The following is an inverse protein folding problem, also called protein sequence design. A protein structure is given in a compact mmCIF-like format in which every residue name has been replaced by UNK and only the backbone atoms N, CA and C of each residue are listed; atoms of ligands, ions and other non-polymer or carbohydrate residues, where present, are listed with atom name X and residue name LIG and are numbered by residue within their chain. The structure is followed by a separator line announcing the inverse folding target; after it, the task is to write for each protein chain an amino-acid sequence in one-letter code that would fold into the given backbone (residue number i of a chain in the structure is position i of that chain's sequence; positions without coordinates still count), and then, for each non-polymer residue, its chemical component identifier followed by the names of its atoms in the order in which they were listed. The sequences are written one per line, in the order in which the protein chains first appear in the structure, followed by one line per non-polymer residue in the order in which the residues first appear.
data_IF_450528132023
#
_entry.id   IF_450528132023
#
_cell.length_a   1.000
_cell.length_b   1.000
_cell.length_c   1.000
_cell.angle_alpha   90.00
_cell.angle_beta   90.00
_cell.angle_gamma   90.00
#
_symmetry.space_group_name_H-M   'P 1'
#
loop_
_entity.id
_entity.type
_entity.pdbx_description
1 polymer ?
#
# COMPACT_ATOMS: atom_id res chain seq x y z
N UNK A 1 -2.04 19.82 -4.60
CA UNK A 1 -2.11 19.71 -2.73
C UNK A 1 -1.99 18.63 -2.39
N UNK A 2 -1.92 17.69 -3.40
CA UNK A 2 -1.27 16.37 -3.32
C UNK A 2 0.05 16.12 -2.38
N UNK A 3 0.91 16.50 -1.99
CA UNK A 3 2.61 16.91 -1.74
C UNK A 3 2.54 16.94 -0.58
N UNK A 4 1.53 16.83 0.63
CA UNK A 4 1.55 16.68 2.22
C UNK A 4 1.03 15.33 2.41
N UNK A 5 0.23 14.32 1.61
CA UNK A 5 -1.04 13.29 2.42
C UNK A 5 0.48 12.46 2.03
N UNK A 6 1.44 11.94 1.29
CA UNK A 6 2.38 10.92 0.91
C UNK A 6 3.37 10.87 2.34
N UNK A 7 3.99 11.57 2.99
CA UNK A 7 4.74 11.96 3.94
C UNK A 7 3.94 11.98 5.41
N UNK A 8 2.98 12.37 5.50
CA UNK A 8 1.82 11.87 6.52
C UNK A 8 1.38 10.35 6.87
N UNK A 9 1.51 9.74 5.85
CA UNK A 9 0.89 8.33 5.73
C UNK A 9 2.31 7.40 6.28
N UNK A 10 3.08 7.86 6.01
CA UNK A 10 4.38 6.73 6.43
C UNK A 10 5.27 7.39 7.86
N UNK A 11 4.66 8.79 8.49
CA UNK A 11 5.13 9.24 9.28
C UNK A 11 4.57 8.57 10.95
N UNK A 12 5.27 7.70 11.39
CA UNK A 12 4.78 7.10 12.82
C UNK A 12 4.13 6.06 12.42
N UNK A 13 3.96 5.41 11.64
CA UNK A 13 2.67 4.79 11.27
C UNK A 13 4.04 3.09 11.09
N UNK A 14 3.60 2.11 12.04
CA UNK A 14 3.03 0.79 11.33
C UNK A 14 4.12 0.20 10.10
N UNK A 15 5.60 -0.20 10.07
CA UNK A 15 6.18 -0.69 8.72
C UNK A 15 6.35 -2.14 8.49
N UNK A 16 6.14 -2.93 7.22
CA UNK A 16 7.09 -3.87 7.44
C UNK A 16 8.18 -3.66 7.29
N UNK A 17 9.32 -4.96 8.19
CA UNK A 17 10.40 -5.01 8.32
C UNK A 17 11.28 -6.46 8.06
N UNK A 18 12.07 -6.37 7.54
CA UNK A 18 12.22 -7.71 7.73
C UNK A 18 12.90 -8.84 6.95
N UNK A 19 12.46 -9.89 7.07
CA UNK A 19 12.36 -11.15 6.03
C UNK A 19 10.81 -11.58 5.96
N UNK A 20 9.90 -11.40 4.72
CA UNK A 20 8.26 -12.19 5.21
C UNK A 20 8.49 -13.61 5.34
N UNK A 21 7.58 -14.14 6.32
CA UNK A 21 7.39 -15.56 6.75
C UNK A 21 6.11 -15.95 6.27
N UNK A 22 6.13 -17.08 5.26
CA UNK A 22 5.05 -17.66 4.67
C UNK A 22 4.15 -18.12 5.82
N UNK A 23 2.60 -18.58 5.72
CA UNK A 23 1.95 -18.91 5.85
C UNK A 23 0.71 -19.72 5.21
N UNK A 24 0.20 -20.66 5.72
CA UNK A 24 -1.14 -21.56 4.96
C UNK A 24 -2.37 -20.96 5.74
N UNK A 25 -3.28 -20.95 5.07
CA UNK A 25 -5.02 -20.68 5.54
C UNK A 25 -4.90 -19.96 6.19
N UNK A 26 -5.86 -19.40 7.26
CA UNK A 26 -6.22 -17.87 7.72
C UNK A 26 -5.46 -17.39 8.60
N UNK A 27 -4.40 -16.45 8.14
CA UNK A 27 -3.40 -15.46 9.68
C UNK A 27 -4.43 -15.71 10.55
N UNK A 28 -3.01 -16.38 11.26
CA UNK A 28 -3.36 -16.46 13.15
C UNK A 28 -2.64 -15.26 13.54
N UNK A 29 -3.64 -14.70 14.65
CA UNK A 29 -3.07 -13.31 15.38
C UNK A 29 -1.40 -14.02 16.31
N UNK A 30 -0.33 -12.90 15.54
CA UNK A 30 1.03 -13.27 15.76
C UNK A 30 1.49 -11.88 16.37
N UNK A 31 1.90 -11.79 17.36
CA UNK A 31 2.48 -10.62 18.20
C UNK A 31 4.45 -10.04 17.61
N UNK A 32 4.59 -11.21 17.22
CA UNK A 32 5.89 -10.95 16.35
C UNK A 32 5.80 -10.59 15.18
N UNK A 33 4.67 -10.75 14.32
CA UNK A 33 4.48 -10.25 12.51
C UNK A 33 2.95 -10.44 12.84
N UNK A 34 2.79 -8.89 13.27
CA UNK A 34 1.60 -7.89 13.51
C UNK A 34 1.32 -8.03 11.88
N UNK A 35 2.08 -7.84 10.79
CA UNK A 35 1.34 -7.16 9.80
C UNK A 35 1.49 -8.32 8.68
N UNK A 36 0.58 -8.73 7.21
CA UNK A 36 0.28 -9.61 7.11
C UNK A 36 -0.25 -9.24 5.68
N UNK A 37 -0.26 -10.49 4.48
CA UNK A 37 -0.89 -9.87 3.13
C UNK A 37 -1.73 -11.13 3.05
N UNK A 38 -3.07 -11.48 3.03
CA UNK A 38 -3.84 -12.51 2.74
C UNK A 38 -3.98 -13.03 1.77
N UNK A 39 -4.12 -14.19 0.60
CA UNK A 39 -4.58 -14.83 -0.50
C UNK A 39 -6.17 -15.59 0.22
N UNK A 40 -7.00 -14.89 -0.40
CA UNK A 40 -8.17 -15.85 -0.38
C UNK A 40 -9.20 -15.71 -1.90
N UNK A 41 -9.87 -16.54 -1.55
CA UNK A 41 -11.02 -16.57 -2.56
C UNK A 41 -12.80 -16.46 -2.06
N UNK A 42 -13.02 -15.69 -2.46
CA UNK A 42 -14.69 -15.54 -1.77
C UNK A 42 -15.72 -15.03 -3.03
N UNK A 43 -16.74 -15.04 -3.15
CA UNK A 43 -17.84 -14.18 -3.71
C UNK A 43 -18.41 -12.72 -3.16
N UNK A 44 -18.99 -11.81 -3.19
CA UNK A 44 -19.14 -10.52 -2.47
C UNK A 44 -19.80 -9.26 -3.14
N UNK A 45 -20.57 -8.70 -2.53
CA UNK A 45 -21.51 -7.59 -2.98
C UNK A 45 -21.02 -6.63 -2.04
N UNK A 46 -21.56 -4.93 -2.36
CA UNK A 46 -21.23 -4.18 -1.43
C UNK A 46 -22.45 -4.12 -0.22
N UNK A 47 -22.19 -3.78 0.85
CA UNK A 47 -23.38 -3.69 1.97
C UNK A 47 -24.21 -2.59 1.54
N UNK A 48 -25.06 -2.42 2.17
CA UNK A 48 -26.39 -1.01 1.93
C UNK A 48 -25.86 -0.28 2.42
N UNK A 49 -25.44 0.85 2.05
CA UNK A 49 -25.42 2.32 2.28
C UNK A 49 -23.77 2.46 2.45
N UNK A 50 -23.18 1.78 1.83
CA UNK A 50 -21.44 1.43 1.81
C UNK A 50 -20.87 1.52 0.34
N UNK A 51 -19.87 1.67 0.64
CA UNK A 51 -18.66 2.21 -0.77
C UNK A 51 -17.85 1.07 -1.29
N UNK A 52 -17.71 0.97 -2.63
CA UNK A 52 -17.19 -0.29 -3.15
C UNK A 52 -15.51 0.25 -2.85
N UNK A 53 -14.58 -0.71 -2.86
CA UNK A 53 -13.39 -0.46 -2.22
C UNK A 53 -11.93 -1.76 -3.58
N UNK A 54 -12.79 -2.01 -3.60
CA UNK A 54 -12.04 -3.82 -4.72
C UNK A 54 -12.37 -3.23 -6.01
N UNK A 55 -11.13 -3.23 -6.91
CA UNK A 55 -10.69 -3.25 -8.54
C UNK A 55 -9.95 -4.40 -8.69
N UNK A 56 -10.32 -4.60 -10.03
CA UNK A 56 -10.02 -5.75 -9.93
C UNK A 56 -9.06 -5.63 -11.39
N UNK A 57 -7.46 -5.61 -11.65
CA UNK A 57 -6.48 -5.47 -12.46
C UNK A 57 -6.62 -6.80 -13.79
N UNK A 58 -6.40 -6.95 -15.23
CA UNK A 58 -6.75 -7.73 -16.34
C UNK A 58 -7.20 -9.14 -15.91
N UNK A 59 -8.37 -8.47 -15.21
CA UNK A 59 -9.91 -9.50 -14.99
C UNK A 59 -10.64 -9.50 -16.37
N UNK A 60 -11.19 -10.64 -16.53
CA UNK A 60 -12.09 -10.49 -18.07
C UNK A 60 -13.51 -10.38 -18.17
N UNK A 61 -13.77 -10.00 -16.69
CA UNK A 61 -15.33 -9.80 -16.60
C UNK A 61 -15.32 -8.70 -15.98
N UNK A 62 -14.33 -7.80 -15.34
CA UNK A 62 -14.26 -6.72 -15.14
C UNK A 62 -13.21 -5.26 -15.54
N UNK A 63 -13.53 -4.34 -15.41
CA UNK A 63 -12.90 -3.22 -16.43
C UNK A 63 -12.16 -2.65 -15.31
N UNK A 64 -10.48 -2.13 -15.36
CA UNK A 64 -9.55 -2.32 -14.87
C UNK A 64 -9.49 -1.05 -13.99
N UNK A 65 -10.41 -0.07 -13.66
CA UNK A 65 -10.89 1.32 -13.07
C UNK A 65 -12.11 0.96 -12.49
N UNK A 66 -13.30 -0.01 -12.47
CA UNK A 66 -14.23 -0.13 -11.85
C UNK A 66 -13.85 -0.89 -10.61
N UNK A 67 -14.88 0.23 -9.92
CA UNK A 67 -15.20 -0.42 -8.30
C UNK A 67 -16.20 -1.25 -8.64
N UNK A 68 -16.06 -2.72 -8.07
CA UNK A 68 -16.86 -4.10 -8.03
C UNK A 68 -17.97 -3.87 -6.87
N UNK A 69 -19.17 -3.44 -7.24
CA UNK A 69 -20.30 -3.81 -6.36
C UNK A 69 -20.54 -5.30 -5.94
N UNK A 70 -20.42 -6.13 -7.05
CA UNK A 70 -21.09 -7.46 -7.07
C UNK A 70 -20.00 -8.06 -7.94
N UNK A 71 -19.40 -9.17 -7.11
CA UNK A 71 -18.41 -10.62 -8.07
C UNK A 71 -19.59 -11.39 -8.85
N UNK A 72 -20.44 -11.25 -8.52
CA UNK A 72 -21.39 -12.45 -9.24
C UNK A 72 -20.99 -13.89 -8.37
N UNK A 73 -21.74 -15.17 -9.01
CA UNK A 73 -21.33 -16.07 -8.78
C UNK A 73 -20.26 -17.32 -8.72
N UNK A 74 -19.10 -16.48 -9.53
CA UNK A 74 -17.67 -17.22 -9.20
C UNK A 74 -16.99 -16.92 -8.38
N UNK A 75 -16.28 -17.35 -7.37
CA UNK A 75 -15.52 -16.88 -6.57
C UNK A 75 -14.26 -16.11 -7.07
N UNK A 76 -13.42 -15.70 -6.57
CA UNK A 76 -12.84 -14.38 -7.03
C UNK A 76 -11.27 -14.36 -5.98
N UNK A 77 -10.49 -14.18 -6.96
CA UNK A 77 -9.18 -14.64 -6.03
C UNK A 77 -8.59 -13.32 -6.05
N UNK A 78 -8.85 -12.64 -4.36
CA UNK A 78 -8.52 -11.76 -3.69
C UNK A 78 -6.83 -11.46 -2.80
N UNK A 79 -5.97 -10.65 -3.10
CA UNK A 79 -4.59 -10.41 -2.05
C UNK A 79 -5.27 -9.39 -1.86
N UNK A 80 -4.91 -9.48 -0.50
CA UNK A 80 -5.75 -7.57 0.81
C UNK A 80 -4.17 -8.37 1.77
N UNK A 81 -3.97 -6.80 2.44
CA UNK A 81 -2.83 -6.32 3.06
C UNK A 81 -4.18 -6.35 4.57
N UNK A 82 -3.75 -6.81 5.66
CA UNK A 82 -4.19 -6.72 6.69
C UNK A 82 -5.67 -5.35 6.88
N UNK A 83 -5.14 -4.62 6.72
CA UNK A 83 -5.58 -2.74 6.30
C UNK A 83 -7.44 -3.46 5.68
N UNK A 84 -6.61 -3.71 3.77
CA UNK A 84 -7.37 -3.87 3.31
C UNK A 84 -8.35 -5.27 3.57
N UNK A 85 -7.86 -6.11 3.92
CA UNK A 85 -9.43 -6.89 4.58
C UNK A 85 -10.20 -6.33 5.71
N UNK A 86 -9.48 -5.54 6.61
CA UNK A 86 -10.65 -5.33 7.58
C UNK A 86 -11.37 -4.40 6.63
N UNK A 87 -10.89 -3.14 6.00
CA UNK A 87 -11.80 -2.75 5.19
C UNK A 87 -13.18 -3.56 4.02
N UNK A 88 -12.76 -4.21 3.61
CA UNK A 88 -13.10 -5.21 2.81
C UNK A 88 -14.74 -5.62 3.68
N UNK A 89 -13.81 -6.59 4.74
CA UNK A 89 -14.86 -6.65 5.36
C UNK A 89 -16.15 -5.98 6.00
N UNK A 90 -15.42 -4.73 6.32
CA UNK A 90 -16.44 -3.91 6.67
C UNK A 90 -17.77 -2.97 5.37
N UNK A 91 -16.93 -3.23 4.36
CA UNK A 91 -17.65 -2.66 3.26
C UNK A 91 -18.81 -3.55 2.33
N UNK A 92 -18.26 -4.98 2.45
CA UNK A 92 -18.76 -5.81 1.70
C UNK A 92 -19.63 -6.99 3.02
N UNK A 93 -20.35 -7.92 2.14
CA UNK A 93 -21.13 -9.00 2.47
C UNK A 93 -20.31 -10.04 1.81
N UNK A 94 -19.83 -10.79 2.39
CA UNK A 94 -19.07 -12.11 1.65
C UNK A 94 -19.03 -13.57 2.39
N UNK A 95 -19.76 -13.71 1.11
CA UNK A 95 -19.67 -15.48 0.96
C UNK A 95 -18.45 -16.48 0.25
N UNK A 96 -18.70 -17.51 0.47
CA UNK A 96 -18.33 -18.75 0.10
C UNK A 96 -16.60 -18.60 0.23
N UNK A 97 -16.08 -17.63 1.22
CA UNK A 97 -14.79 -17.27 1.83
C UNK A 97 -13.86 -18.75 1.56
N UNK A 98 -12.85 -18.74 1.27
CA UNK A 98 -11.85 -19.34 2.14
C UNK A 98 -10.17 -19.09 1.59
N UNK A 99 -9.58 -18.85 2.80
CA UNK A 99 -8.25 -18.19 2.94
C UNK A 99 -7.47 -19.55 2.38
N UNK A 100 -6.40 -19.02 1.57
CA UNK A 100 -5.40 -19.70 1.08
C UNK A 100 -4.13 -19.79 1.72
N UNK A 101 -3.35 -18.29 1.51
CA UNK A 101 -2.09 -18.60 2.36
C UNK A 101 -1.52 -17.34 2.36
N UNK A 102 -0.71 -16.55 2.55
CA UNK A 102 0.04 -15.40 2.80
C UNK A 102 1.51 -15.42 3.19
N UNK A 103 1.50 -13.90 3.61
CA UNK A 103 3.18 -13.64 3.76
C UNK A 103 2.90 -12.44 5.12
N UNK A 104 3.30 -12.87 6.24
CA UNK A 104 3.47 -11.74 7.52
C UNK A 104 4.73 -11.27 7.48
N UNK A 105 4.65 -10.41 8.34
CA UNK A 105 6.04 -9.42 8.38
C UNK A 105 6.54 -9.12 9.93
N UNK A 106 7.24 -8.57 10.26
CA UNK A 106 7.72 -7.79 11.54
C UNK A 106 7.46 -6.24 11.27
N UNK A 107 7.22 -5.63 12.57
CA UNK A 107 6.35 -4.27 12.48
C UNK A 107 7.63 -3.44 12.74
N UNK A 108 7.87 -2.28 12.11
CA UNK A 108 8.91 -0.85 12.65
C UNK A 108 7.96 -0.17 12.70
N UNK A 109 7.93 0.84 13.70
CA UNK A 109 7.23 2.31 14.10
C UNK A 109 8.44 3.68 13.75
N UNK A 110 8.27 4.30 12.88
CA UNK A 110 8.63 5.50 13.34
C UNK A 110 9.95 5.61 12.22
N UNK A 111 10.18 4.35 11.18
CA UNK A 111 11.01 4.04 9.89
C UNK A 111 11.58 5.25 9.92
N UNK A 112 10.80 6.30 9.21
CA UNK A 112 10.91 7.28 8.09
C UNK A 112 11.04 9.03 9.21
N UNK A 113 10.40 8.68 10.33
CA UNK A 113 10.28 9.90 11.45
C UNK A 113 11.68 10.93 11.39
N UNK A 114 12.44 10.39 11.16
CA UNK A 114 13.80 11.42 11.46
C UNK A 114 13.80 12.10 9.98
N UNK A 115 13.81 11.23 9.04
CA UNK A 115 14.03 11.90 7.65
C UNK A 115 12.91 12.96 7.35
N UNK A 116 11.67 12.57 7.31
CA UNK A 116 10.64 13.54 7.18
C UNK A 116 10.78 14.45 8.03
N UNK A 117 10.60 14.51 9.52
CA UNK A 117 11.39 15.88 10.51
C UNK A 117 12.15 16.65 9.91
N UNK A 118 13.61 16.29 9.52
CA UNK A 118 14.53 16.68 8.78
C UNK A 118 14.15 17.78 7.81
N UNK A 119 13.05 17.24 6.49
CA UNK A 119 13.05 17.92 5.30
C UNK A 119 11.39 18.58 5.71
N UNK A 120 10.69 18.53 6.65
CA UNK A 120 10.12 19.46 6.85
C UNK A 120 10.74 20.46 7.67
N UNK A 121 11.29 20.36 8.61
CA UNK A 121 12.22 21.51 9.43
C UNK A 121 12.88 22.36 8.00
N UNK A 122 13.41 21.74 6.94
CA UNK A 122 13.93 22.51 6.22
C UNK A 122 13.45 23.48 5.14
N UNK A 123 12.03 22.71 5.22
CA UNK A 123 11.10 23.09 3.89
C UNK A 123 10.82 24.24 4.52
N UNK A 124 10.00 24.59 6.03
CA UNK A 124 9.59 25.49 6.65
C UNK A 124 10.63 26.79 7.06
N UNK A 125 11.30 26.72 7.39
CA UNK A 125 12.89 27.31 7.24
C UNK A 125 12.99 28.23 5.78
N UNK A 126 13.40 27.34 4.62
CA UNK A 126 13.16 27.99 3.34
C UNK A 126 12.05 29.17 3.00
N UNK A 127 10.78 28.67 3.60
CA UNK A 127 9.45 28.90 3.65
C UNK A 127 9.91 30.48 4.27
N UNK A 128 10.44 31.17 5.44
CA UNK A 128 10.60 32.02 6.05
C UNK A 128 11.73 32.54 5.64
N UNK A 129 12.89 32.26 5.53
CA UNK A 129 13.56 32.87 5.00
C UNK A 129 13.39 33.46 3.44
N UNK A 130 12.56 32.79 2.45
CA UNK A 130 12.06 33.50 1.37
C UNK A 130 13.04 32.33 0.17
N UNK A 131 13.81 31.42 0.41
CA UNK A 131 14.43 30.66 -0.29
C UNK A 131 13.92 29.41 -1.12
N UNK A 132 13.59 29.59 -2.30
CA UNK A 132 12.28 29.22 -3.16
C UNK A 132 13.08 28.08 -3.67
N UNK A 133 14.49 28.08 -3.48
CA UNK A 133 15.19 26.66 -4.15
C UNK A 133 15.36 25.63 -3.26
N UNK A 134 15.78 25.49 -1.85
CA UNK A 134 15.60 25.38 -0.87
C UNK A 134 14.30 24.76 -0.54
N UNK A 135 13.18 25.85 -0.55
CA UNK A 135 11.75 25.13 -0.16
C UNK A 135 11.26 24.21 -1.64
N UNK A 136 11.61 23.70 -2.93
CA UNK A 136 11.81 23.41 -3.60
C UNK A 136 12.09 21.85 -3.64
N UNK A 137 13.41 21.75 -3.42
CA UNK A 137 14.40 21.14 -2.89
C UNK A 137 13.86 20.19 -1.74
N UNK A 138 13.70 20.53 -0.71
CA UNK A 138 13.12 19.69 0.46
C UNK A 138 11.42 19.27 0.09
N UNK A 139 10.74 19.87 -0.89
CA UNK A 139 9.32 18.94 -1.53
C UNK A 139 9.46 18.01 -2.00
N UNK A 140 10.68 18.08 -3.28
CA UNK A 140 11.64 16.97 -3.95
C UNK A 140 11.73 15.56 -2.85
N UNK A 141 12.05 16.12 -1.76
CA UNK A 141 13.21 14.74 -1.45
C UNK A 141 11.74 14.44 -0.31
N UNK A 142 11.17 14.79 -0.08
CA UNK A 142 9.66 14.73 0.92
C UNK A 142 9.14 13.52 -0.20
N UNK A 143 8.70 14.01 -1.64
CA UNK A 143 8.09 13.26 -2.51
C UNK A 143 8.98 11.88 -2.97
N UNK A 144 10.18 11.90 -3.19
CA UNK A 144 10.69 11.44 -3.35
C UNK A 144 11.19 9.95 -2.50
N UNK A 145 10.71 9.97 -1.37
CA UNK A 145 11.11 8.68 -0.39
C UNK A 145 9.62 7.86 -0.49
N UNK A 146 8.66 7.99 -1.23
CA UNK A 146 7.53 7.42 -1.36
C UNK A 146 7.92 6.55 -3.22
N UNK A 147 8.60 7.69 -3.77
CA UNK A 147 9.03 6.82 -5.64
C UNK A 147 10.29 6.08 -5.18
N UNK A 148 10.88 6.04 -4.26
CA UNK A 148 12.12 5.15 -4.41
C UNK A 148 11.66 3.47 -4.03
N UNK A 149 10.23 3.61 -2.93
CA UNK A 149 9.96 2.09 -2.43
C UNK A 149 8.96 1.92 -3.63
N UNK A 150 8.61 2.54 -4.91
CA UNK A 150 7.54 2.30 -5.97
C UNK A 150 8.51 1.68 -7.31
N UNK A 151 10.19 2.09 -7.00
CA UNK A 151 10.75 1.86 -7.72
C UNK A 151 11.03 -0.07 -8.37
N UNK A 152 10.91 -0.24 -9.53
CA UNK A 152 11.35 -1.78 -9.92
C UNK A 152 13.05 -1.55 -9.62
N UNK A 153 13.04 -2.88 -8.96
CA UNK A 153 14.50 -2.99 -8.32
C UNK A 153 15.27 -3.67 -9.94
N UNK A 154 14.86 -4.50 -10.78
CA UNK A 154 15.41 -4.59 -11.92
C UNK A 154 14.77 -3.50 -12.97
N UNK A 155 16.19 -3.18 -13.15
CA UNK A 155 16.16 -1.44 -14.13
C UNK A 155 17.50 -2.27 -15.78
N UNK A 156 16.18 -2.57 -15.97
CA UNK A 156 17.04 -2.86 -17.40
C UNK A 156 18.04 -1.87 -18.58
N UNK A 157 19.03 -1.52 -17.81
CA UNK A 157 19.92 -0.68 -18.68
C UNK A 157 20.00 -0.80 -20.09
N UNK A 158 19.66 0.06 -21.04
CA UNK A 158 20.20 -0.09 -22.69
C UNK A 158 21.88 0.12 -22.38
N UNK A 159 22.55 -0.75 -22.46
CA UNK A 159 24.39 -0.64 -22.74
C UNK A 159 24.50 -0.30 -24.54
N UNK A 160 24.73 0.71 -24.73
CA UNK A 160 25.01 1.45 -26.25
C UNK A 160 26.54 0.15 -27.12
N UNK A 161 25.89 -0.43 -27.54
CA UNK A 161 26.89 -1.01 -28.73
C UNK A 161 27.27 0.14 -29.57
N UNK A 162 28.88 0.68 -29.77
CA UNK A 162 29.51 0.97 -30.77
C UNK A 162 29.68 0.52 -31.61
N UNK A 163 29.00 0.61 -32.64
CA UNK A 163 29.40 -0.48 -34.35
C UNK A 163 30.57 -0.10 -34.66
#
# INVERSE_FOLDING_TARGET
MLTAFIPSVLYDKPMPYGEPVFFEGEYKKDRIYPLYVQMLTCTFRVKKNKIPTIQLKNHSSFLENEYITDSGDEPICLVLSNIDLQLFKEQYDIENLKYKCGWKFKSINGLFTEYIDKWIKRKNEATITGNKGQRTLAKLMLNSLYGKFATKIKARSKIPYLR
#
